data_IF_121859861968
#
_entry.id   IF_121859861968
#
_cell.length_a   1.000
_cell.length_b   1.000
_cell.length_c   1.000
_cell.angle_alpha   90.00
_cell.angle_beta   90.00
_cell.angle_gamma   90.00
#
_symmetry.space_group_name_H-M   'P 1'
#
loop_
_entity.id
_entity.type
_entity.pdbx_description
1 polymer ?
#
# COMPACT_ATOMS: atom_id res chain seq x y z
N UNK A 1 -17.10 17.74 28.97
CA UNK A 1 -17.18 17.28 27.44
C UNK A 1 -15.67 16.89 27.16
N UNK A 2 -15.11 15.68 27.14
CA UNK A 2 -13.69 15.91 26.52
C UNK A 2 -13.70 15.22 25.03
N UNK A 3 -12.80 16.76 24.35
CA UNK A 3 -12.61 16.78 22.80
C UNK A 3 -11.34 15.65 22.69
N UNK A 4 -12.09 14.55 22.40
CA UNK A 4 -11.29 13.18 21.91
C UNK A 4 -10.30 13.85 20.17
N UNK A 5 -9.36 14.70 20.14
CA UNK A 5 -8.29 14.76 18.84
C UNK A 5 -8.62 13.64 18.56
N UNK A 6 -9.58 13.19 17.20
CA UNK A 6 -8.44 12.34 16.38
C UNK A 6 -7.25 12.19 15.43
N UNK A 7 -6.41 11.77 15.94
CA UNK A 7 -4.48 11.75 15.45
C UNK A 7 -5.58 11.57 13.81
N UNK A 8 -4.89 12.55 13.31
CA UNK A 8 -4.64 12.26 11.89
C UNK A 8 -3.59 11.60 11.45
N UNK A 9 -3.86 10.21 10.55
CA UNK A 9 -3.22 9.29 10.25
C UNK A 9 -2.30 9.74 9.04
N UNK A 10 -1.25 10.69 9.40
CA UNK A 10 -0.85 11.63 8.47
C UNK A 10 0.28 10.96 7.05
N UNK A 11 1.23 9.16 7.45
CA UNK A 11 1.77 8.78 7.11
C UNK A 11 1.21 8.00 5.71
N UNK A 12 -0.03 7.15 6.13
CA UNK A 12 -0.30 6.22 5.68
C UNK A 12 -1.36 7.10 4.25
N UNK A 13 -1.87 8.36 4.32
CA UNK A 13 -2.48 8.56 3.15
C UNK A 13 -0.96 9.25 2.67
N UNK A 14 -0.45 9.77 2.41
CA UNK A 14 0.52 10.27 2.48
C UNK A 14 1.46 9.33 0.82
N UNK A 15 1.63 7.53 1.23
CA UNK A 15 1.94 6.58 0.73
C UNK A 15 0.78 6.34 -0.32
N UNK A 16 -0.31 6.24 -0.24
CA UNK A 16 -1.88 6.00 -1.13
C UNK A 16 -1.80 6.99 -1.85
N UNK A 17 -1.64 8.46 -1.64
CA UNK A 17 -1.56 9.35 -2.77
C UNK A 17 -0.40 9.10 -3.86
N UNK A 18 0.61 8.84 -3.59
CA UNK A 18 1.88 8.75 -4.02
C UNK A 18 1.63 7.84 -4.83
N UNK A 19 1.27 6.81 -4.94
CA UNK A 19 1.10 5.60 -5.20
C UNK A 19 0.35 5.53 -6.30
N UNK A 20 -1.31 6.26 -6.32
CA UNK A 20 -2.15 6.66 -6.94
C UNK A 20 -1.56 7.35 -8.12
N UNK A 21 -1.12 8.58 -7.57
CA UNK A 21 -0.45 9.47 -8.61
C UNK A 21 0.35 8.75 -9.79
N UNK A 22 1.02 8.17 -9.46
CA UNK A 22 2.52 7.40 -9.88
C UNK A 22 1.75 6.01 -10.77
N UNK A 23 1.04 5.68 -10.58
CA UNK A 23 0.62 4.20 -10.61
C UNK A 23 -0.58 4.35 -11.87
N UNK A 24 -1.41 5.44 -12.03
CA UNK A 24 -2.94 5.08 -12.35
C UNK A 24 -3.87 4.07 -11.66
N UNK A 25 -3.85 3.25 -11.19
CA UNK A 25 -4.66 2.60 -10.75
C UNK A 25 -5.52 3.12 -9.69
N UNK A 26 -6.76 2.34 -9.92
CA UNK A 26 -8.12 3.03 -8.86
C UNK A 26 -7.35 2.74 -7.73
N UNK A 27 -7.87 4.01 -7.07
CA UNK A 27 -7.96 4.22 -5.91
C UNK A 27 -8.76 3.21 -4.86
N UNK A 28 -8.35 2.64 -4.27
CA UNK A 28 -9.29 1.13 -2.89
C UNK A 28 -9.13 2.21 -1.92
N UNK A 29 -8.12 2.74 -1.54
CA UNK A 29 -8.26 3.83 -0.17
C UNK A 29 -7.25 2.91 1.15
N UNK A 30 -7.21 3.55 2.18
CA UNK A 30 -6.42 2.95 3.59
C UNK A 30 -7.58 2.48 3.94
N UNK A 31 -7.18 1.06 4.27
CA UNK A 31 -8.31 0.25 5.14
C UNK A 31 -7.24 0.16 6.70
N UNK A 32 -7.86 -0.29 8.02
CA UNK A 32 -7.62 -0.71 9.20
C UNK A 32 -7.55 -2.30 8.78
N UNK A 33 -6.49 -2.90 8.78
CA UNK A 33 -6.56 -4.16 9.29
C UNK A 33 -5.62 -4.84 10.26
N UNK A 34 -6.28 -5.87 11.01
CA UNK A 34 -5.44 -6.90 11.87
C UNK A 34 -4.37 -7.69 11.61
N UNK A 35 -3.30 -7.56 11.25
CA UNK A 35 -2.05 -8.06 10.07
C UNK A 35 -1.14 -8.19 11.22
N UNK A 36 -0.40 -9.31 11.19
CA UNK A 36 0.80 -9.61 12.18
C UNK A 36 1.86 -8.94 11.98
N UNK A 37 2.31 -8.72 10.99
CA UNK A 37 3.59 -7.66 10.66
C UNK A 37 2.79 -6.35 11.32
N UNK A 38 2.11 -5.67 10.98
CA UNK A 38 1.22 -4.16 11.59
C UNK A 38 1.56 -4.16 13.81
N UNK A 39 1.02 -5.26 13.70
CA UNK A 39 0.68 -5.45 15.14
C UNK A 39 2.45 -5.70 15.83
N UNK A 40 3.22 -6.31 14.95
CA UNK A 40 4.73 -6.75 15.51
C UNK A 40 5.33 -5.57 15.27
N UNK A 41 5.33 -4.60 14.44
CA UNK A 41 5.99 -3.66 14.27
C UNK A 41 5.84 -1.76 14.64
N UNK A 42 5.89 -2.65 16.43
CA UNK A 42 5.07 -1.83 17.48
C UNK A 42 6.46 -0.63 17.54
N UNK A 43 8.07 -0.51 17.07
CA UNK A 43 8.46 0.46 17.08
C UNK A 43 8.58 1.40 16.22
N UNK A 44 7.68 0.75 15.19
CA UNK A 44 7.99 2.43 13.85
C UNK A 44 6.71 1.90 12.90
N UNK A 45 6.13 3.25 12.30
CA UNK A 45 5.28 3.53 11.65
C UNK A 45 5.08 2.12 10.65
N UNK A 46 3.91 1.58 10.28
CA UNK A 46 4.15 0.22 9.21
C UNK A 46 2.98 0.58 8.77
N UNK A 47 3.00 -0.41 7.15
CA UNK A 47 1.88 -0.37 6.21
C UNK A 47 2.05 -1.52 5.43
N UNK A 48 0.62 -2.08 5.18
CA UNK A 48 0.90 -3.42 4.21
C UNK A 48 0.41 -2.72 3.03
N UNK A 49 0.77 -2.58 1.50
CA UNK A 49 0.28 -2.36 0.36
C UNK A 49 0.01 -3.43 -0.40
N UNK A 50 -1.31 -3.52 -0.59
CA UNK A 50 -1.68 -4.36 -1.69
C UNK A 50 -1.24 -3.96 -3.35
N UNK A 51 -1.00 -4.21 -3.61
CA UNK A 51 -0.06 -3.27 -5.06
C UNK A 51 -1.02 -3.80 -6.38
N UNK A 52 -2.23 -4.88 -6.58
CA UNK A 52 -3.06 -5.30 -7.41
C UNK A 52 -3.57 -6.87 -7.29
N UNK A 53 -4.25 -7.13 -7.89
CA UNK A 53 -5.19 -8.31 -7.62
C UNK A 53 -4.18 -9.20 -8.75
N UNK A 54 -3.23 -10.28 -8.39
CA UNK A 54 -3.35 -11.47 -8.75
C UNK A 54 -4.31 -12.30 -10.03
N UNK A 55 -5.24 -12.25 -9.19
CA UNK A 55 -6.83 -13.21 -9.71
C UNK A 55 -7.19 -12.25 -11.11
N UNK A 56 -7.12 -11.28 -11.05
CA UNK A 56 -7.69 -9.83 -12.09
C UNK A 56 -6.77 -10.15 -13.09
N UNK A 57 -6.36 -10.79 -14.64
CA UNK A 57 -5.42 -10.74 -15.55
C UNK A 57 -4.90 -9.83 -16.03
N UNK A 58 -5.76 -8.84 -15.84
CA UNK A 58 -5.55 -7.04 -16.79
C UNK A 58 -4.35 -6.47 -15.25
N UNK A 59 -4.29 -6.74 -13.93
CA UNK A 59 -3.67 -6.27 -13.24
C UNK A 59 -2.48 -7.20 -12.67
N UNK A 60 -2.68 -8.60 -12.52
CA UNK A 60 -1.69 -9.33 -12.83
C UNK A 60 -0.49 -9.15 -14.04
N UNK A 61 -0.61 -8.80 -15.26
CA UNK A 61 -0.12 -8.67 -16.13
C UNK A 61 0.85 -7.40 -15.78
N UNK A 62 0.25 -6.47 -15.47
CA UNK A 62 0.92 -4.93 -15.15
C UNK A 62 1.99 -5.39 -14.48
N UNK A 63 1.56 -6.07 -12.69
CA UNK A 63 2.73 -6.71 -12.00
C UNK A 63 3.83 -7.32 -12.55
N UNK A 64 3.63 -8.46 -13.31
CA UNK A 64 4.37 -9.42 -13.84
C UNK A 64 5.63 -8.40 -14.89
N UNK A 65 4.56 -7.45 -15.88
CA UNK A 65 5.77 -6.96 -17.00
C UNK A 65 7.14 -6.35 -16.43
N UNK A 66 7.06 -6.24 -15.69
CA UNK A 66 8.27 -5.31 -14.57
C UNK A 66 9.44 -6.37 -14.54
N UNK A 67 9.37 -7.44 -14.38
CA UNK A 67 10.06 -8.90 -13.90
C UNK A 67 11.16 -8.89 -14.84
N UNK A 68 11.11 -8.24 -16.01
CA UNK A 68 12.62 -8.88 -16.96
C UNK A 68 13.34 -7.78 -16.54
N UNK A 69 13.20 -6.04 -16.45
CA UNK A 69 14.20 -5.94 -16.05
C UNK A 69 15.24 -5.88 -14.86
N UNK A 70 14.86 -6.76 -13.96
CA UNK A 70 15.55 -7.48 -12.42
C UNK A 70 16.42 -8.25 -12.55
N UNK A 71 16.07 -9.26 -13.85
CA UNK A 71 16.49 -10.34 -13.70
C UNK A 71 18.00 -10.25 -14.79
N UNK A 72 18.10 -9.00 -15.50
CA UNK A 72 19.57 -8.59 -16.76
C UNK A 72 20.44 -7.80 -15.67
N UNK A 73 19.90 -7.68 -14.29
CA UNK A 73 21.10 -6.61 -13.49
C UNK A 73 21.55 -7.22 -12.36
N UNK A 74 21.54 -8.38 -11.99
CA UNK A 74 22.03 -9.48 -10.97
C UNK A 74 23.01 -10.57 -11.93
#
# INVERSE_FOLDING_TARGET
MKMIRKKKHTGQGGAEKKYIRKTKRTNRGVKKGNLYMTNVSNHFPSVLVEGGFMTNKEEATLITVYHKHWIESS
#
